data_IF_254643909114
#
_entry.id   IF_254643909114
#
_cell.length_a   1.000
_cell.length_b   1.000
_cell.length_c   1.000
_cell.angle_alpha   90.00
_cell.angle_beta   90.00
_cell.angle_gamma   90.00
#
_symmetry.space_group_name_H-M   'P 1'
#
loop_
_entity.id
_entity.type
_entity.pdbx_description
1 polymer ?
#
# COMPACT_ATOMS: atom_id res chain seq x y z
N UNK A 1 22.05 -11.55 2.91
CA UNK A 1 21.99 -10.38 3.32
C UNK A 1 21.85 -10.35 4.67
N UNK A 2 22.75 -8.63 5.08
CA UNK A 2 23.00 -8.64 6.74
C UNK A 2 21.74 -8.70 7.49
N UNK A 3 21.53 -8.97 9.13
CA UNK A 3 20.69 -8.94 9.99
C UNK A 3 19.87 -7.32 9.82
N UNK A 4 20.85 -6.34 9.10
CA UNK A 4 19.49 -5.13 8.87
C UNK A 4 19.06 -4.89 7.60
N UNK A 5 19.37 -5.61 6.79
CA UNK A 5 19.17 -5.71 5.39
C UNK A 5 17.37 -6.87 5.45
N UNK A 6 17.77 -7.59 6.14
CA UNK A 6 16.97 -8.35 6.35
C UNK A 6 15.26 -7.40 7.35
N UNK A 7 15.98 -6.88 8.40
CA UNK A 7 15.01 -6.09 9.00
C UNK A 7 14.17 -4.66 7.63
N UNK A 8 15.06 -4.42 7.18
CA UNK A 8 14.11 -3.93 5.85
C UNK A 8 13.31 -4.04 5.34
N UNK A 9 13.32 -5.47 4.91
CA UNK A 9 12.46 -6.02 4.54
C UNK A 9 11.19 -6.58 5.20
N UNK A 10 11.07 -6.83 6.30
CA UNK A 10 10.92 -7.37 7.71
C UNK A 10 9.87 -6.13 7.74
N UNK A 11 10.57 -4.48 7.92
CA UNK A 11 9.20 -3.74 8.04
C UNK A 11 8.37 -3.00 6.73
N UNK A 12 8.49 -3.42 5.38
CA UNK A 12 7.89 -3.65 3.93
C UNK A 12 7.24 -4.77 4.80
N UNK A 13 6.95 -5.98 5.04
CA UNK A 13 6.34 -7.00 4.79
C UNK A 13 5.33 -6.79 6.01
N UNK A 14 5.50 -6.62 7.11
CA UNK A 14 4.64 -5.41 8.34
C UNK A 14 3.64 -4.49 7.45
N UNK A 15 4.12 -3.70 7.24
CA UNK A 15 3.71 -2.66 6.45
C UNK A 15 2.44 -3.03 5.37
N UNK A 16 3.10 -4.17 4.79
CA UNK A 16 2.24 -4.45 3.33
C UNK A 16 1.11 -5.36 3.78
N UNK A 17 1.38 -6.01 5.02
CA UNK A 17 0.59 -6.74 5.60
C UNK A 17 -0.75 -6.48 6.46
N UNK A 18 -0.62 -5.29 7.36
CA UNK A 18 -1.25 -4.04 7.44
C UNK A 18 -2.11 -3.75 6.38
N UNK A 19 -1.57 -3.05 5.20
CA UNK A 19 -2.24 -2.65 4.52
C UNK A 19 -3.41 -3.87 4.05
N UNK A 20 -3.20 -5.23 3.92
CA UNK A 20 -3.93 -5.39 3.05
C UNK A 20 -5.58 -6.56 4.69
N UNK A 21 -4.72 -5.94 5.50
CA UNK A 21 -6.06 -6.68 6.72
C UNK A 21 -6.54 -5.52 6.81
N UNK A 22 -6.06 -4.26 6.87
CA UNK A 22 -7.56 -3.05 6.83
C UNK A 22 -8.32 -3.34 5.34
N UNK A 23 -7.89 -3.44 4.38
CA UNK A 23 -8.39 -3.98 3.36
C UNK A 23 -9.43 -4.65 3.47
N UNK A 24 -9.46 -5.88 4.07
CA UNK A 24 -9.91 -7.39 4.43
C UNK A 24 -11.28 -6.82 5.40
N UNK A 25 -10.97 -5.91 6.28
CA UNK A 25 -11.68 -4.63 7.23
C UNK A 25 -12.26 -4.30 6.76
N UNK A 26 -12.65 -3.40 5.95
CA UNK A 26 -13.48 -2.28 5.79
C UNK A 26 -14.31 -2.67 5.14
N UNK A 27 -15.65 -2.73 5.51
CA UNK A 27 -16.86 -2.77 4.83
C UNK A 27 -17.17 -2.74 3.76
N UNK A 28 -17.62 -3.07 2.90
CA UNK A 28 -17.38 -3.27 1.52
C UNK A 28 -18.68 -1.90 0.86
N UNK A 29 -19.67 -1.72 1.52
CA UNK A 29 -20.52 -0.43 1.27
C UNK A 29 -19.75 1.13 1.90
N UNK A 30 -18.26 0.61 2.70
CA UNK A 30 -17.49 2.04 3.67
C UNK A 30 -16.90 2.34 1.55
N UNK A 31 -16.67 1.74 1.21
CA UNK A 31 -15.75 2.13 -0.52
C UNK A 31 -15.90 3.05 -0.86
N UNK A 32 -16.86 3.39 -1.23
CA UNK A 32 -18.05 4.95 -1.74
C UNK A 32 -17.95 5.67 -1.40
N UNK A 33 -17.54 5.54 -0.35
CA UNK A 33 -17.52 6.74 0.96
C UNK A 33 -16.25 7.79 0.38
N UNK A 34 -17.05 9.04 0.48
CA UNK A 34 -16.15 10.39 0.42
C UNK A 34 -16.18 11.38 1.42
N UNK A 35 -15.63 12.25 1.65
CA UNK A 35 -15.22 12.90 2.69
C UNK A 35 -15.98 14.77 1.80
N UNK A 36 -15.38 14.67 0.24
CA UNK A 36 -15.11 15.56 -0.78
C UNK A 36 -16.41 15.91 -1.14
N UNK A 37 -17.25 17.02 -0.97
CA UNK A 37 -18.20 17.53 -1.87
C UNK A 37 -18.13 17.99 -3.07
N UNK A 38 -16.78 17.56 -3.57
CA UNK A 38 -16.17 18.38 -5.04
C UNK A 38 -15.33 17.70 -5.75
N UNK A 39 -16.00 16.15 -5.79
CA UNK A 39 -15.17 15.09 -6.39
C UNK A 39 -13.82 14.42 -6.23
N UNK A 40 -13.78 14.55 -5.03
CA UNK A 40 -12.35 14.23 -4.18
C UNK A 40 -12.34 12.71 -4.54
N UNK A 41 -11.22 11.88 -4.42
CA UNK A 41 -11.45 10.16 -3.97
C UNK A 41 -12.05 9.79 -2.67
N UNK A 42 -12.99 8.47 -3.11
CA UNK A 42 -13.75 7.75 -2.32
C UNK A 42 -12.82 6.95 -1.67
N UNK A 43 -12.82 5.87 -0.90
CA UNK A 43 -12.27 4.90 0.00
C UNK A 43 -11.44 3.83 -1.65
N UNK A 44 -12.14 3.36 -1.96
CA UNK A 44 -11.43 2.76 -3.04
C UNK A 44 -10.50 3.23 -3.92
N UNK A 45 -10.95 4.36 -4.36
CA UNK A 45 -9.92 5.06 -4.93
C UNK A 45 -8.49 5.59 -4.22
N UNK A 46 -8.75 5.79 -3.30
CA UNK A 46 -7.42 6.00 -2.21
C UNK A 46 -6.72 4.47 -2.11
N UNK A 47 -7.58 3.54 -1.84
CA UNK A 47 -6.33 2.10 -1.89
C UNK A 47 -5.99 2.18 -3.95
N UNK A 48 -6.76 2.42 -4.80
CA UNK A 48 -6.36 2.56 -6.17
C UNK A 48 -5.02 3.23 -6.13
N UNK A 49 -5.24 4.22 -5.80
CA UNK A 49 -4.09 5.52 -6.00
C UNK A 49 -2.75 4.83 -4.81
N UNK A 50 -2.93 4.34 -3.73
CA UNK A 50 -1.81 3.23 -3.45
C UNK A 50 -0.83 2.74 -4.40
N UNK A 51 -2.04 1.80 -5.08
CA UNK A 51 -1.24 0.61 -5.33
C UNK A 51 -0.63 1.68 -7.07
N UNK A 52 -1.71 2.70 -7.51
CA UNK A 52 -1.03 3.39 -8.52
C UNK A 52 0.58 3.68 -8.28
N UNK A 53 0.86 3.93 -7.03
CA UNK A 53 1.77 4.85 -6.92
C UNK A 53 2.94 4.10 -6.68
N UNK A 54 3.10 2.82 -6.41
CA UNK A 54 3.30 1.51 -6.25
C UNK A 54 3.81 0.82 -7.72
N UNK A 55 2.38 0.99 -8.76
CA UNK A 55 2.97 0.16 -9.96
C UNK A 55 3.92 1.43 -11.05
N UNK A 56 3.40 2.57 -10.41
CA UNK A 56 4.66 3.72 -11.07
C UNK A 56 6.16 3.71 -10.81
N UNK A 57 6.67 3.48 -9.62
CA UNK A 57 8.01 3.17 -9.32
C UNK A 57 8.10 1.86 -9.84
N UNK A 58 7.19 0.82 -10.08
CA UNK A 58 8.17 -0.57 -10.18
C UNK A 58 7.90 -0.50 -11.17
N UNK A 59 7.19 -0.06 -12.59
CA UNK A 59 6.90 -0.07 -13.53
C UNK A 59 8.43 -0.78 -15.07
N UNK A 60 9.43 -0.10 -14.41
CA UNK A 60 10.83 -0.92 -15.05
C UNK A 60 10.58 -2.07 -14.70
N UNK A 61 11.12 -1.85 -13.43
CA UNK A 61 11.04 -3.31 -13.05
C UNK A 61 10.35 -4.52 -12.95
N UNK A 62 8.89 -4.18 -13.37
CA UNK A 62 8.22 -5.15 -13.51
C UNK A 62 7.97 -5.77 -14.77
N UNK A 63 8.17 -4.94 -15.64
CA UNK A 63 9.24 -5.26 -17.21
C UNK A 63 9.61 -5.94 -17.00
N UNK A 64 10.83 -5.33 -16.45
CA UNK A 64 12.10 -6.82 -16.47
C UNK A 64 11.88 -8.36 -16.15
N UNK A 65 11.04 -8.36 -15.20
CA UNK A 65 10.75 -9.36 -14.68
C UNK A 65 9.44 -10.18 -15.40
N UNK A 66 9.12 -9.71 -16.63
CA UNK A 66 8.03 -9.99 -17.06
C UNK A 66 6.84 -10.29 -16.29
N UNK A 67 6.52 -9.23 -15.18
CA UNK A 67 5.38 -9.27 -14.43
C UNK A 67 4.68 -8.22 -14.13
N UNK A 68 3.68 -8.16 -15.28
CA UNK A 68 2.90 -6.94 -15.84
C UNK A 68 2.09 -6.15 -14.79
N UNK A 69 2.00 -5.45 -13.62
CA UNK A 69 1.21 -4.83 -12.43
C UNK A 69 -0.64 -4.33 -13.18
N UNK A 70 -1.41 -4.54 -12.51
CA UNK A 70 -2.36 -4.35 -12.90
C UNK A 70 -2.42 -3.03 -12.76
N UNK A 71 -3.40 -2.23 -13.65
CA UNK A 71 -3.62 -0.55 -14.16
C UNK A 71 -5.19 -0.78 -13.92
N UNK A 72 -5.90 0.41 -13.48
CA UNK A 72 -7.15 0.59 -13.05
C UNK A 72 -6.67 2.19 -13.78
N UNK A 73 -8.27 2.24 -14.31
CA UNK A 73 -8.86 3.39 -15.00
C UNK A 73 -8.56 5.25 -14.43
N UNK A 74 -8.65 5.84 -15.05
CA UNK A 74 -8.86 7.32 -14.56
C UNK A 74 -10.01 7.57 -13.30
N UNK A 75 -10.04 7.59 -12.16
CA UNK A 75 -11.17 7.59 -11.55
C UNK A 75 -12.06 6.62 -11.37
N UNK A 76 -11.93 5.30 -11.75
CA UNK A 76 -12.19 3.87 -11.18
C UNK A 76 -11.98 3.49 -9.75
N UNK A 77 -13.15 3.16 -9.33
CA UNK A 77 -13.67 2.72 -7.98
C UNK A 77 -13.76 1.51 -8.24
N UNK A 78 -12.36 0.45 -8.05
CA UNK A 78 -12.59 -0.98 -8.03
C UNK A 78 -13.20 -1.62 -7.24
N UNK A 79 -13.79 -2.98 -7.19
CA UNK A 79 -14.01 -3.53 -5.91
C UNK A 79 -13.09 -4.15 -5.14
N UNK A 80 -13.56 -4.66 -4.05
CA UNK A 80 -12.57 -5.22 -3.09
C UNK A 80 -11.57 -6.29 -3.38
N UNK A 81 -12.16 -6.75 -4.06
CA UNK A 81 -11.31 -8.09 -4.85
C UNK A 81 -10.13 -7.77 -5.58
N UNK A 82 -10.01 -6.82 -6.53
CA UNK A 82 -9.96 -6.63 -7.78
C UNK A 82 -8.61 -5.67 -6.41
N UNK A 83 -8.85 -4.42 -5.40
CA UNK A 83 -8.15 -4.14 -4.79
C UNK A 83 -7.25 -5.23 -4.33
N UNK A 84 -7.22 -5.99 -3.21
CA UNK A 84 -7.15 -7.25 -3.00
C UNK A 84 -5.53 -7.68 -4.07
N UNK A 85 -6.54 -8.21 -4.85
CA UNK A 85 -5.48 -8.51 -6.00
C UNK A 85 -4.34 -7.87 -6.21
N UNK A 86 -4.60 -6.46 -6.65
CA UNK A 86 -3.78 -5.33 -7.27
C UNK A 86 -2.80 -4.96 -5.97
N UNK A 87 -2.91 -5.08 -4.50
CA UNK A 87 -2.45 -4.92 -3.32
C UNK A 87 -1.37 -5.63 -3.08
N UNK A 88 -2.57 -6.79 -3.09
CA UNK A 88 -1.05 -8.38 -2.59
C UNK A 88 0.44 -8.60 -4.34
N UNK A 89 -0.53 -8.00 -4.92
CA UNK A 89 0.38 -7.80 -6.08
C UNK A 89 1.48 -7.19 -6.23
N UNK A 90 1.32 -5.99 -5.98
CA UNK A 90 2.26 -4.94 -5.61
C UNK A 90 2.91 -5.04 -4.71
N UNK A 91 2.20 -5.43 -3.48
CA UNK A 91 3.23 -5.33 -2.10
C UNK A 91 4.75 -6.47 -2.16
N UNK A 92 4.61 -7.75 -3.18
CA UNK A 92 5.13 -8.84 -3.44
C UNK A 92 5.96 -7.79 -4.44
N UNK A 93 5.94 -7.59 -5.20
CA UNK A 93 6.99 -6.89 -6.26
C UNK A 93 7.48 -5.46 -5.81
N UNK A 94 6.76 -4.94 -4.92
CA UNK A 94 7.78 -3.97 -3.59
C UNK A 94 8.88 -4.74 -3.32
N UNK A 95 8.83 -5.95 -2.62
CA UNK A 95 9.67 -6.40 -1.69
C UNK A 95 10.98 -7.04 -2.46
N UNK A 96 10.57 -7.61 -3.71
CA UNK A 96 11.03 -8.15 -4.39
C UNK A 96 12.30 -7.16 -4.96
N UNK A 97 11.47 -5.91 -5.23
CA UNK A 97 12.33 -4.60 -5.91
C UNK A 97 13.38 -3.77 -4.51
N UNK A 98 12.75 -4.18 -3.29
CA UNK A 98 13.65 -3.65 -2.26
C UNK A 98 15.06 -4.38 -2.12
N UNK A 99 14.85 -5.56 -2.19
CA UNK A 99 15.81 -6.81 -2.04
C UNK A 99 16.36 -6.49 -3.29
N UNK A 100 16.32 -6.89 -3.90
CA UNK A 100 17.18 -6.63 -5.35
C UNK A 100 17.77 -4.87 -5.15
N UNK A 101 17.68 -3.84 -4.73
CA UNK A 101 17.81 -2.44 -4.31
C UNK A 101 19.47 -3.04 -3.04
N UNK A 102 19.23 -3.30 -1.90
CA UNK A 102 19.60 -3.83 -1.19
C UNK A 102 20.97 -4.63 -1.60
N UNK A 103 20.46 -5.71 -2.47
CA UNK A 103 21.85 -6.63 -3.50
C UNK A 103 22.69 -5.75 -4.24
N UNK A 104 22.46 -4.59 -4.64
CA UNK A 104 22.86 -3.94 -5.24
C UNK A 104 23.32 -2.37 -4.36
N UNK A 105 23.64 -2.68 -2.99
CA UNK A 105 24.61 -1.92 -1.60
C UNK A 105 23.54 -1.01 -1.16
N UNK A 106 22.37 -1.17 -1.67
CA UNK A 106 20.99 -0.18 -1.19
C UNK A 106 20.95 1.14 -2.25
N UNK A 107 21.31 0.69 -3.53
CA UNK A 107 21.15 1.63 -4.43
C UNK A 107 19.82 2.07 -5.41
N UNK A 108 19.39 2.72 -5.84
CA UNK A 108 18.01 3.00 -6.44
C UNK A 108 17.96 3.76 -7.28
N UNK A 109 17.07 3.30 -8.69
CA UNK A 109 16.98 4.01 -10.25
C UNK A 109 16.36 5.15 -9.98
N UNK A 110 16.94 6.36 -10.64
CA UNK A 110 16.05 7.74 -10.44
C UNK A 110 15.85 7.91 -8.51
N UNK A 111 16.34 7.69 -7.89
CA UNK A 111 15.96 8.09 -6.42
C UNK A 111 17.54 8.20 -5.47
N UNK A 112 18.21 9.04 -6.05
CA UNK A 112 19.50 9.51 -5.31
C UNK A 112 19.85 8.74 -3.98
N UNK A 113 18.62 8.79 -3.38
CA UNK A 113 18.33 8.84 -1.49
C UNK A 113 18.62 7.62 -1.06
N UNK A 114 18.84 6.54 -1.85
CA UNK A 114 18.77 4.82 -2.09
C UNK A 114 17.45 4.30 -1.14
N UNK A 115 17.78 3.38 -0.44
CA UNK A 115 16.81 2.49 -0.42
C UNK A 115 15.87 2.54 0.74
N UNK A 116 16.92 2.84 1.92
CA UNK A 116 15.90 2.88 3.52
C UNK A 116 15.77 4.51 3.31
N UNK A 117 15.49 5.57 2.67
CA UNK A 117 14.81 6.82 2.39
C UNK A 117 13.83 6.83 1.66
N UNK A 118 13.97 5.42 0.51
CA UNK A 118 12.94 4.92 -0.34
C UNK A 118 11.32 4.41 0.07
N UNK A 119 12.05 3.64 0.95
CA UNK A 119 10.49 3.00 2.22
C UNK A 119 10.35 3.61 3.06
N UNK A 120 10.83 4.46 3.71
CA UNK A 120 10.22 5.51 4.20
C UNK A 120 9.69 6.21 3.76
N UNK A 121 9.46 6.46 2.72
CA UNK A 121 8.42 7.33 1.48
C UNK A 121 6.76 6.91 1.52
N UNK A 122 7.54 5.41 0.99
CA UNK A 122 6.46 4.55 1.11
C UNK A 122 5.71 4.39 2.02
N UNK A 123 5.80 4.24 3.12
CA UNK A 123 5.39 4.10 4.50
C UNK A 123 4.59 4.89 4.79
N UNK A 124 5.06 5.86 4.61
CA UNK A 124 5.11 7.78 5.12
C UNK A 124 3.63 8.09 3.72
N UNK A 125 3.57 7.38 2.83
CA UNK A 125 2.48 7.65 1.99
C UNK A 125 1.48 6.82 1.96
N UNK A 126 1.76 5.88 2.46
CA UNK A 126 0.38 4.86 2.78
C UNK A 126 -0.03 5.16 4.29
N UNK A 127 0.57 5.43 4.98
CA UNK A 127 0.49 5.82 6.34
C UNK A 127 -0.89 7.02 6.17
N UNK A 128 -0.55 8.09 5.66
CA UNK A 128 -1.27 9.09 5.20
C UNK A 128 -2.65 8.75 4.86
N UNK A 129 -2.49 7.71 3.66
CA UNK A 129 -3.93 7.34 3.01
C UNK A 129 -4.55 6.25 3.83
N UNK A 130 -4.37 5.73 4.93
CA UNK A 130 -4.60 4.92 5.62
C UNK A 130 -5.32 5.75 6.53
N UNK A 131 -5.02 6.92 7.49
CA UNK A 131 -5.09 8.06 8.34
C UNK A 131 -6.51 8.40 7.66
N UNK A 132 -6.30 8.53 6.43
CA UNK A 132 -7.65 9.22 6.03
C UNK A 132 -8.59 8.21 5.40
N UNK A 133 -8.39 7.24 4.90
CA UNK A 133 -9.32 5.79 4.89
C UNK A 133 -10.22 6.00 6.40
N UNK A 134 -9.71 5.77 7.46
CA UNK A 134 -10.15 5.49 8.39
C UNK A 134 -11.13 6.69 9.19
N UNK A 135 -10.76 7.75 8.69
CA UNK A 135 -11.36 9.07 8.69
C UNK A 135 -12.91 8.81 8.19
N UNK A 136 -12.84 8.60 6.69
CA UNK A 136 -13.39 8.66 5.75
C UNK A 136 -14.84 8.04 6.42
N UNK A 137 -14.16 6.62 6.94
CA UNK A 137 -15.31 5.86 7.16
C UNK A 137 -16.09 6.15 8.53
N UNK A 138 -15.75 6.70 9.62
CA UNK A 138 -16.01 7.47 10.74
C UNK A 138 -17.00 8.72 10.70
N UNK A 139 -16.28 9.14 9.68
CA UNK A 139 -17.53 10.59 9.41
C UNK A 139 -18.58 10.62 8.41
N UNK A 140 -18.48 9.26 7.38
CA UNK A 140 -19.46 8.53 6.90
C UNK A 140 -20.82 7.72 7.89
N UNK A 141 -20.23 7.54 9.03
CA UNK A 141 -21.51 7.13 9.87
C UNK A 141 -20.69 5.54 9.88
N UNK A 142 -19.83 5.23 9.53
CA UNK A 142 -19.17 3.40 9.77
C UNK A 142 -18.91 3.73 11.57
N UNK A 143 -19.09 2.56 12.22
CA UNK A 143 -19.04 2.41 13.11
C UNK A 143 -17.24 1.24 13.13
N UNK A 144 -16.13 1.93 13.62
CA UNK A 144 -14.68 1.27 13.22
C UNK A 144 -14.38 0.06 14.18
N UNK A 145 -14.40 -1.12 12.76
CA UNK A 145 -14.11 -2.91 13.99
C UNK A 145 -12.71 -2.66 15.23
N UNK A 146 -13.01 -3.64 15.66
CA UNK A 146 -11.74 -3.39 16.64
C UNK A 146 -10.67 -3.68 16.06
N UNK A 147 -10.66 -4.66 14.98
CA UNK A 147 -9.39 -4.76 14.12
C UNK A 147 -9.12 -3.68 13.46
N UNK A 148 -9.24 -3.03 13.18
CA UNK A 148 -8.90 -1.19 12.35
C UNK A 148 -8.29 -0.38 13.31
N UNK A 149 -9.34 -0.46 14.69
CA UNK A 149 -9.32 0.25 15.87
C UNK A 149 -7.53 -0.07 16.58
N UNK A 150 -6.89 -1.46 16.55
CA UNK A 150 -6.52 -1.79 18.17
C UNK A 150 -5.42 -2.83 16.87
N UNK A 151 -5.97 -4.13 16.09
CA UNK A 151 -5.37 -5.10 15.69
C UNK A 151 -4.15 -4.51 14.42
N UNK A 152 -4.51 -3.54 14.02
CA UNK A 152 -3.43 -2.77 12.89
C UNK A 152 -2.36 -2.68 13.40
N UNK A 153 -2.26 -2.29 15.27
CA UNK A 153 -0.85 -2.22 15.88
C UNK A 153 -0.26 -3.85 16.64
N UNK A 154 -0.84 -4.78 16.19
CA UNK A 154 -0.66 -6.17 16.65
C UNK A 154 0.73 -6.81 15.84
N UNK A 155 1.50 -5.68 15.73
CA UNK A 155 2.86 -6.24 14.73
C UNK A 155 3.51 -7.92 15.29
N UNK A 156 3.60 -8.23 16.00
CA UNK A 156 3.69 -9.47 16.51
C UNK A 156 3.07 -10.42 16.38
N UNK A 157 1.66 -10.37 16.28
CA UNK A 157 0.81 -11.04 16.18
C UNK A 157 -0.05 -11.26 14.75
N UNK A 158 0.38 -10.89 13.72
CA UNK A 158 -0.06 -10.40 12.25
C UNK A 158 1.51 -10.64 11.66
#
# INVERSE_FOLDING_TARGET
MTDLETQILETWRIHNRIMLFMLEHIPEEALTSTLSKRGGRDIARQLAHIHAVRAWRLESFSKKMNTPLVQFEKGESPSKEKLQQALAQSGEMMEKYLQHCLEQGGTVSNFKRGVVPMLGYYISHEAHHRGSILLTMKQSGFKLPDALKWQIWEWNKR
#
